data_IF_106256456406
#
_entry.id   IF_106256456406
#
_cell.length_a   1.000
_cell.length_b   1.000
_cell.length_c   1.000
_cell.angle_alpha   90.00
_cell.angle_beta   90.00
_cell.angle_gamma   90.00
#
_symmetry.space_group_name_H-M   'P 1'
#
loop_
_entity.id
_entity.type
_entity.pdbx_description
1 polymer ?
#
# COMPACT_ATOMS: atom_id res chain seq x y z
N UNK A 1 -20.41 -21.99 -21.67
CA UNK A 1 -21.08 -21.93 -20.39
C UNK A 1 -19.85 -22.09 -18.91
N UNK A 2 -19.68 -23.14 -18.89
CA UNK A 2 -18.60 -23.59 -17.85
C UNK A 2 -17.79 -22.46 -17.48
N UNK A 3 -16.68 -22.08 -18.12
CA UNK A 3 -15.89 -21.23 -17.36
C UNK A 3 -16.28 -19.84 -17.08
N UNK A 4 -17.16 -19.28 -17.76
CA UNK A 4 -18.16 -18.15 -17.52
C UNK A 4 -18.46 -18.32 -16.12
N UNK A 5 -19.58 -19.45 -15.22
CA UNK A 5 -20.20 -20.08 -14.40
C UNK A 5 -18.79 -19.77 -13.30
N UNK A 6 -18.06 -20.29 -13.77
CA UNK A 6 -16.21 -20.54 -12.46
C UNK A 6 -15.95 -19.25 -12.32
N UNK A 7 -16.05 -18.16 -13.23
CA UNK A 7 -15.38 -16.61 -12.61
C UNK A 7 -16.75 -16.11 -12.03
N UNK A 8 -17.88 -16.22 -12.39
CA UNK A 8 -19.11 -15.65 -11.62
C UNK A 8 -18.87 -16.24 -10.16
N UNK A 9 -18.63 -17.42 -9.60
CA UNK A 9 -18.21 -17.95 -8.41
C UNK A 9 -17.36 -17.20 -8.08
N UNK A 10 -15.83 -17.01 -8.67
CA UNK A 10 -15.17 -17.09 -7.89
C UNK A 10 -14.78 -15.21 -7.42
N UNK A 11 -15.85 -15.01 -8.24
CA UNK A 11 -15.72 -12.96 -7.87
C UNK A 11 -17.33 -13.12 -6.95
N UNK A 12 -17.62 -13.87 -6.78
CA UNK A 12 -18.89 -13.82 -5.62
C UNK A 12 -17.77 -14.39 -4.52
N UNK A 13 -16.95 -15.10 -4.33
CA UNK A 13 -16.15 -15.85 -3.41
C UNK A 13 -15.24 -14.34 -2.71
N UNK A 14 -14.58 -13.97 -3.50
CA UNK A 14 -13.43 -12.65 -3.47
C UNK A 14 -14.60 -11.69 -2.70
N UNK A 15 -15.88 -11.30 -3.19
CA UNK A 15 -16.38 -10.35 -2.88
C UNK A 15 -17.08 -10.38 -1.40
N UNK A 16 -17.75 -11.89 -0.74
CA UNK A 16 -17.70 -12.18 0.53
C UNK A 16 -16.57 -12.39 1.11
N UNK A 17 -15.40 -12.42 0.87
CA UNK A 17 -14.16 -12.10 1.87
C UNK A 17 -14.17 -10.75 1.80
N UNK A 18 -13.81 -9.67 1.01
CA UNK A 18 -13.35 -8.33 0.90
C UNK A 18 -14.51 -7.78 1.81
N UNK A 19 -15.84 -7.93 1.91
CA UNK A 19 -17.03 -7.83 2.92
C UNK A 19 -16.58 -7.65 4.20
N UNK A 20 -16.19 -9.14 4.46
CA UNK A 20 -16.08 -9.28 5.64
C UNK A 20 -14.91 -8.45 6.12
N UNK A 21 -13.78 -8.66 5.71
CA UNK A 21 -12.42 -7.56 5.99
C UNK A 21 -12.68 -6.31 6.13
N UNK A 22 -13.41 -6.07 5.21
CA UNK A 22 -13.85 -4.72 5.10
C UNK A 22 -14.85 -4.24 6.42
N UNK A 23 -15.55 -5.05 6.67
CA UNK A 23 -16.62 -4.79 8.33
C UNK A 23 -15.79 -5.41 9.02
N UNK A 24 -14.78 -6.22 9.17
CA UNK A 24 -13.79 -6.09 10.36
C UNK A 24 -12.90 -4.90 10.67
N UNK A 25 -12.62 -4.03 9.83
CA UNK A 25 -11.72 -3.34 9.45
C UNK A 25 -12.31 -1.89 10.17
N UNK A 26 -13.89 -1.70 9.57
CA UNK A 26 -14.65 -0.76 10.40
C UNK A 26 -15.33 -0.89 11.48
N UNK A 27 -15.34 -2.33 12.19
CA UNK A 27 -15.88 -2.30 13.42
C UNK A 27 -14.32 -1.78 14.42
N UNK A 28 -13.24 -2.48 13.59
CA UNK A 28 -12.29 -2.41 14.38
C UNK A 28 -11.72 -0.92 14.47
N UNK A 29 -11.42 -0.20 13.37
CA UNK A 29 -11.93 1.25 13.75
C UNK A 29 -12.86 1.96 15.09
N UNK A 30 -13.86 1.89 15.38
CA UNK A 30 -14.89 2.50 15.48
C UNK A 30 -14.93 1.69 17.43
N UNK A 31 -14.10 0.56 17.41
CA UNK A 31 -14.28 0.15 19.12
C UNK A 31 -12.74 0.89 19.21
N UNK A 32 -12.46 1.02 18.92
CA UNK A 32 -10.55 1.98 19.02
C UNK A 32 -10.13 3.46 19.02
N UNK A 33 -11.41 3.73 18.32
CA UNK A 33 -11.46 5.46 18.22
C UNK A 33 -11.65 6.04 19.63
N UNK A 34 -10.60 6.82 20.17
CA UNK A 34 -11.15 7.72 21.29
C UNK A 34 -10.25 6.85 22.36
N UNK A 35 -9.80 5.17 22.23
CA UNK A 35 -9.04 5.02 22.96
C UNK A 35 -7.51 5.08 23.04
N UNK A 36 -7.15 5.08 21.47
CA UNK A 36 -5.35 5.14 21.39
C UNK A 36 -5.26 6.41 20.59
N UNK A 37 -4.24 7.26 20.22
CA UNK A 37 -3.78 8.06 19.23
C UNK A 37 -4.32 7.57 18.28
N UNK A 38 -5.00 8.60 17.07
CA UNK A 38 -5.01 8.24 15.82
C UNK A 38 -4.46 7.72 15.01
N UNK A 39 -3.28 8.19 15.14
CA UNK A 39 -1.96 7.69 14.18
C UNK A 39 -1.65 6.35 14.27
N UNK A 40 -1.29 5.12 15.58
CA UNK A 40 -1.06 3.99 15.68
C UNK A 40 -2.69 3.30 15.53
N UNK A 41 -3.79 4.11 15.94
CA UNK A 41 -4.91 3.28 15.26
C UNK A 41 -4.90 2.96 14.08
N UNK A 42 -4.53 4.14 13.02
CA UNK A 42 -4.49 4.28 11.05
C UNK A 42 -3.50 3.14 11.29
N UNK A 43 -2.64 2.88 11.70
CA UNK A 43 -1.31 2.03 11.68
C UNK A 43 -2.08 0.17 11.78
N UNK A 44 -2.64 0.77 13.12
CA UNK A 44 -2.54 -0.91 13.16
C UNK A 44 -3.92 -1.45 12.62
N UNK A 45 -4.50 -0.59 11.41
CA UNK A 45 -6.11 -1.15 10.75
C UNK A 45 -5.24 -1.70 9.41
N UNK A 46 -4.43 -2.78 9.71
CA UNK A 46 -3.58 -3.99 8.82
C UNK A 46 -4.06 -5.39 8.39
N UNK A 47 -5.29 -5.89 8.63
CA UNK A 47 -5.44 -6.86 9.30
C UNK A 47 -4.93 -7.78 9.51
N UNK A 48 -4.77 -8.96 8.51
CA UNK A 48 -3.46 -9.87 8.12
C UNK A 48 -2.60 -9.72 7.61
N UNK A 49 -2.30 -8.58 6.96
CA UNK A 49 -1.50 -8.14 6.21
C UNK A 49 0.09 -7.80 6.92
N UNK A 50 0.17 -7.50 8.14
CA UNK A 50 1.10 -7.04 8.77
C UNK A 50 1.69 -5.62 8.74
N UNK A 51 1.05 -4.90 7.43
CA UNK A 51 1.18 -3.55 7.11
C UNK A 51 -0.08 -2.64 6.60
N UNK A 52 -0.86 -2.19 6.85
CA UNK A 52 -1.73 -0.68 6.67
C UNK A 52 -1.63 -0.69 4.60
N UNK A 53 -0.52 -0.91 4.36
CA UNK A 53 -0.19 -0.18 2.92
C UNK A 53 -0.59 -1.42 1.80
N UNK A 54 -0.23 -2.70 2.18
CA UNK A 54 -0.17 -3.95 1.48
C UNK A 54 -2.14 -4.27 1.81
N UNK A 55 -2.59 -3.89 3.13
CA UNK A 55 -4.26 -4.65 3.65
C UNK A 55 -4.85 -3.82 2.46
N UNK A 56 -4.64 -2.17 2.27
CA UNK A 56 -5.01 -0.94 1.09
C UNK A 56 -4.87 -1.54 -0.18
N UNK A 57 -3.83 -1.95 -0.76
CA UNK A 57 -3.64 -2.59 -1.71
C UNK A 57 -4.47 -3.81 -2.17
N UNK A 58 -4.46 -4.80 -1.11
CA UNK A 58 -5.70 -5.68 -1.17
C UNK A 58 -6.81 -5.37 -2.04
N UNK A 59 -7.76 -4.69 -1.09
CA UNK A 59 -8.71 -4.00 -1.33
C UNK A 59 -8.86 -3.87 -2.75
N UNK A 60 -7.51 -2.93 -3.25
CA UNK A 60 -7.64 -2.35 -4.70
C UNK A 60 -8.26 -3.10 -5.25
N UNK A 61 -7.28 -4.43 -5.13
CA UNK A 61 -7.27 -5.84 -6.20
C UNK A 61 -8.94 -6.11 -6.11
N UNK A 62 -9.35 -6.18 -5.50
CA UNK A 62 -11.07 -6.80 -4.97
C UNK A 62 -11.65 -5.82 -5.55
N UNK A 63 -11.55 -4.45 -5.28
CA UNK A 63 -12.44 -3.87 -6.24
C UNK A 63 -13.29 -4.02 -7.47
N UNK A 64 -12.80 -4.49 -8.69
CA UNK A 64 -12.58 -4.89 -10.23
C UNK A 64 -13.78 -6.37 -10.01
N UNK A 65 -13.63 -6.93 -9.24
CA UNK A 65 -14.07 -8.03 -8.61
C UNK A 65 -15.78 -8.30 -8.60
N UNK A 66 -15.49 -7.11 -7.15
CA UNK A 66 -16.86 -6.67 -6.66
C UNK A 66 -17.83 -5.99 -7.81
N UNK A 67 -17.30 -5.41 -8.58
CA UNK A 67 -18.11 -4.56 -9.62
C UNK A 67 -18.60 -5.72 -10.65
N UNK A 68 -17.60 -6.69 -11.33
CA UNK A 68 -17.94 -7.66 -12.07
C UNK A 68 -19.46 -8.83 -11.18
N UNK A 69 -19.32 -9.03 -10.19
CA UNK A 69 -20.02 -9.59 -9.54
C UNK A 69 -21.51 -8.51 -9.56
N UNK A 70 -21.55 -7.42 -9.57
CA UNK A 70 -22.52 -6.79 -9.19
C UNK A 70 -23.35 -6.53 -10.52
N UNK A 71 -22.67 -6.57 -11.52
CA UNK A 71 -23.03 -6.75 -13.31
C UNK A 71 -23.78 -7.81 -13.33
N UNK A 72 -22.98 -9.26 -13.00
CA UNK A 72 -23.31 -10.63 -13.29
C UNK A 72 -24.45 -11.01 -12.32
N UNK A 73 -24.32 -10.47 -11.04
CA UNK A 73 -25.48 -11.05 -10.06
C UNK A 73 -26.57 -10.50 -9.93
N UNK A 74 -27.64 -10.93 -9.97
CA UNK A 74 -29.22 -9.93 -9.42
C UNK A 74 -29.52 -10.36 -8.16
N UNK A 75 -30.73 -9.98 -7.72
CA UNK A 75 -31.81 -10.11 -6.43
C UNK A 75 -30.63 -9.76 -5.31
N UNK A 76 -30.71 -10.83 -4.15
CA UNK A 76 -30.35 -10.15 -2.58
C UNK A 76 -28.34 -10.50 -2.97
N UNK A 77 -27.56 -11.08 -3.75
CA UNK A 77 -26.41 -11.26 -4.24
C UNK A 77 -25.68 -9.69 -4.78
N UNK A 78 -26.49 -9.31 -5.64
CA UNK A 78 -26.05 -7.84 -5.95
C UNK A 78 -26.32 -6.82 -4.96
N UNK A 79 -27.18 -7.13 -3.87
CA UNK A 79 -27.21 -5.84 -3.04
C UNK A 79 -26.01 -5.70 -1.97
N UNK A 80 -25.75 -7.56 -1.31
CA UNK A 80 -24.51 -7.90 -0.97
C UNK A 80 -23.31 -7.03 -1.51
N UNK A 81 -23.33 -7.78 -3.14
CA UNK A 81 -21.96 -6.75 -3.47
C UNK A 81 -21.78 -4.96 -3.19
N UNK A 82 -23.36 -4.58 -3.78
CA UNK A 82 -23.35 -3.20 -3.64
C UNK A 82 -22.54 -2.78 -1.85
N UNK A 83 -23.39 -3.31 -0.98
CA UNK A 83 -22.98 -2.99 0.06
C UNK A 83 -21.37 -3.24 0.77
N UNK A 84 -20.77 -4.50 0.16
CA UNK A 84 -19.62 -5.08 0.15
C UNK A 84 -18.15 -3.84 -1.08
N UNK A 85 -18.38 -3.16 -1.61
CA UNK A 85 -18.22 -1.99 -2.39
C UNK A 85 -18.37 -0.92 -1.68
N UNK A 86 -18.83 -0.43 -1.30
CA UNK A 86 -19.12 0.56 -0.24
C UNK A 86 -17.99 0.52 0.98
N UNK A 87 -18.60 -0.45 2.15
CA UNK A 87 -17.23 -0.98 2.82
C UNK A 87 -15.65 -1.16 2.42
N UNK A 88 -15.62 -1.71 1.40
CA UNK A 88 -14.45 -1.65 0.78
C UNK A 88 -14.06 -0.30 0.74
N UNK A 89 -14.40 0.93 0.39
CA UNK A 89 -13.77 1.97 -0.34
C UNK A 89 -14.13 2.68 1.34
N UNK A 90 -14.92 2.57 1.76
CA UNK A 90 -14.69 3.20 3.30
C UNK A 90 -13.93 2.91 4.17
N UNK A 91 -13.58 1.39 4.09
CA UNK A 91 -11.92 0.74 4.67
C UNK A 91 -10.95 0.79 4.48
N UNK A 92 -11.23 1.34 2.74
CA UNK A 92 -9.15 2.14 1.97
C UNK A 92 -9.77 3.02 2.39
N UNK A 93 -10.43 4.24 2.49
CA UNK A 93 -10.16 5.93 2.79
C UNK A 93 -10.00 5.76 4.67
N UNK A 94 -10.17 4.94 5.51
CA UNK A 94 -10.05 4.84 7.07
C UNK A 94 -8.73 4.40 7.23
N UNK A 95 -8.13 4.27 6.39
CA UNK A 95 -6.88 2.90 6.27
C UNK A 95 -5.69 4.18 5.55
N UNK A 96 -6.00 5.04 5.18
CA UNK A 96 -5.52 6.47 4.46
C UNK A 96 -4.32 5.98 3.88
N UNK A 97 -3.92 5.35 3.41
CA UNK A 97 -3.04 4.77 2.82
C UNK A 97 -3.02 5.47 1.05
N UNK A 98 -1.56 6.32 1.21
CA UNK A 98 -1.24 7.31 -0.09
C UNK A 98 -0.86 6.39 -1.06
N UNK A 99 -0.51 5.15 -1.29
CA UNK A 99 -0.37 4.37 -2.35
C UNK A 99 -1.40 3.55 -3.03
N UNK A 100 -2.40 3.86 -2.13
CA UNK A 100 -3.85 2.59 -2.46
C UNK A 100 -4.85 3.57 -3.30
N UNK A 101 -4.57 4.98 -3.02
CA UNK A 101 -5.09 5.95 -3.21
C UNK A 101 -5.00 5.88 -5.19
N UNK A 102 -3.59 5.97 -5.39
CA UNK A 102 -3.37 5.99 -6.69
C UNK A 102 -3.45 4.49 -7.47
N UNK A 103 -3.43 3.71 -6.64
CA UNK A 103 -3.96 2.06 -7.84
C UNK A 103 -5.50 2.25 -7.90
N UNK A 104 -6.33 2.93 -6.77
CA UNK A 104 -7.54 3.46 -6.72
C UNK A 104 -7.76 4.52 -8.47
N UNK A 105 -7.38 5.20 -8.26
CA UNK A 105 -7.44 6.03 -9.57
C UNK A 105 -7.20 5.38 -10.67
N UNK A 106 -6.08 4.48 -10.80
CA UNK A 106 -5.98 3.67 -12.07
C UNK A 106 -6.61 2.59 -12.25
N UNK A 107 -7.71 2.49 -11.39
CA UNK A 107 -8.53 1.14 -11.36
C UNK A 107 -9.84 1.85 -12.11
N UNK A 108 -10.05 3.61 -11.89
CA UNK A 108 -11.10 3.82 -11.96
C UNK A 108 -11.00 4.35 -13.77
N UNK A 109 -9.47 4.56 -13.81
CA UNK A 109 -9.54 4.63 -15.27
C UNK A 109 -9.64 3.16 -16.49
N UNK A 110 -9.46 2.79 -15.92
CA UNK A 110 -9.24 1.35 -16.67
C UNK A 110 -10.93 0.92 -16.70
N UNK A 111 -11.84 1.15 -15.47
CA UNK A 111 -13.26 0.98 -15.31
C UNK A 111 -13.92 1.96 -16.40
N UNK A 112 -13.52 3.06 -16.32
CA UNK A 112 -14.31 4.34 -17.45
C UNK A 112 -14.32 4.44 -18.63
N UNK A 113 -13.05 3.77 -19.09
CA UNK A 113 -12.07 3.24 -20.34
C UNK A 113 -12.91 2.11 -20.44
N UNK A 114 -13.14 1.15 -20.19
CA UNK A 114 -14.00 -0.24 -20.19
C UNK A 114 -15.78 0.50 -20.64
N UNK A 115 -15.80 0.92 -19.52
CA UNK A 115 -17.44 1.35 -19.88
C UNK A 115 -17.53 2.28 -21.08
N UNK A 116 -16.82 2.86 -21.33
CA UNK A 116 -16.75 4.13 -23.06
C UNK A 116 -16.69 3.20 -24.04
N UNK A 117 -15.74 2.11 -23.58
CA UNK A 117 -15.68 0.92 -25.30
C UNK A 117 -17.24 0.42 -25.14
N UNK A 118 -17.86 0.02 -23.72
CA UNK A 118 -18.70 -0.69 -23.98
C UNK A 118 -19.92 0.28 -24.50
N UNK A 119 -20.40 1.28 -24.15
CA UNK A 119 -21.15 2.65 -24.82
C UNK A 119 -20.96 2.61 -26.02
N UNK A 120 -19.63 2.90 -26.93
CA UNK A 120 -19.09 2.53 -28.41
C UNK A 120 -20.33 1.88 -28.89
N UNK A 121 -19.44 0.31 -28.55
CA UNK A 121 -20.28 -1.10 -28.91
C UNK A 121 -21.64 -1.14 -29.17
N UNK A 122 -22.16 -0.80 -27.75
CA UNK A 122 -23.63 -0.76 -27.75
C UNK A 122 -24.66 0.26 -27.45
N UNK A 123 -24.35 1.37 -27.74
CA UNK A 123 -24.84 2.86 -27.93
C UNK A 123 -25.73 3.24 -26.60
N UNK A 124 -25.75 2.30 -26.08
CA UNK A 124 -27.18 2.62 -24.85
C UNK A 124 -26.54 3.85 -23.66
N UNK A 125 -26.87 4.47 -24.04
CA UNK A 125 -26.26 5.83 -23.06
C UNK A 125 -26.92 5.80 -21.74
N UNK A 126 -28.70 5.17 -21.38
CA UNK A 126 -29.41 5.24 -20.37
C UNK A 126 -28.03 3.77 -19.37
N UNK A 127 -28.22 2.74 -19.81
CA UNK A 127 -27.52 1.81 -19.09
C UNK A 127 -26.08 2.17 -18.85
N UNK A 128 -25.10 2.93 -19.88
CA UNK A 128 -24.20 3.43 -19.03
C UNK A 128 -24.44 4.25 -17.75
N UNK A 129 -24.95 5.45 -18.33
CA UNK A 129 -25.32 6.54 -16.92
C UNK A 129 -25.28 5.76 -15.79
N UNK A 130 -26.23 4.63 -15.96
CA UNK A 130 -26.72 3.93 -14.59
C UNK A 130 -25.59 3.36 -13.63
N UNK A 131 -24.98 2.83 -14.47
CA UNK A 131 -23.98 2.10 -13.91
C UNK A 131 -22.85 2.67 -13.73
N UNK A 132 -22.60 3.57 -14.33
CA UNK A 132 -21.28 5.13 -13.77
C UNK A 132 -21.90 5.27 -12.95
N UNK A 133 -22.94 6.29 -12.60
CA UNK A 133 -23.66 6.49 -11.71
C UNK A 133 -23.69 6.05 -10.41
N UNK A 134 -23.62 4.31 -10.29
CA UNK A 134 -23.50 3.54 -9.28
C UNK A 134 -22.95 3.56 -8.74
N UNK A 135 -21.63 3.41 -9.68
CA UNK A 135 -20.18 3.60 -8.99
C UNK A 135 -19.73 4.72 -8.57
N UNK A 136 -20.12 6.11 -8.84
CA UNK A 136 -19.48 6.95 -8.23
C UNK A 136 -20.46 7.26 -7.54
N UNK A 137 -21.62 6.82 -7.13
CA UNK A 137 -22.50 6.87 -5.79
C UNK A 137 -21.70 5.69 -4.70
N UNK A 138 -21.57 4.53 -4.88
CA UNK A 138 -20.36 3.75 -3.93
C UNK A 138 -19.07 3.68 -3.59
N UNK A 139 -18.76 5.32 -4.52
CA UNK A 139 -17.45 5.84 -3.85
C UNK A 139 -17.47 6.67 -3.19
N UNK A 140 -18.25 7.78 -2.97
CA UNK A 140 -18.62 9.07 -3.10
C UNK A 140 -19.43 9.27 -1.75
N UNK A 141 -20.47 8.31 -1.03
CA UNK A 141 -21.15 8.39 -0.38
C UNK A 141 -19.50 7.59 0.92
N UNK A 142 -19.46 6.71 0.72
CA UNK A 142 -17.91 6.45 2.02
C UNK A 142 -16.75 7.29 2.02
N UNK A 143 -16.83 7.90 0.97
CA UNK A 143 -15.49 9.06 1.03
C UNK A 143 -16.01 10.57 2.31
N UNK A 144 -17.06 10.58 1.73
CA UNK A 144 -17.42 11.98 2.92
C UNK A 144 -17.75 11.35 4.49
N UNK A 145 -18.37 10.06 4.52
CA UNK A 145 -18.18 9.38 5.86
C UNK A 145 -17.15 9.44 6.32
N UNK A 146 -16.22 8.82 6.00
CA UNK A 146 -14.79 8.23 6.14
C UNK A 146 -14.05 9.63 6.86
N UNK A 147 -14.47 10.79 5.63
CA UNK A 147 -13.50 12.45 5.75
C UNK A 147 -13.89 12.69 7.01
N UNK A 148 -15.65 12.71 7.57
CA UNK A 148 -16.18 12.99 8.60
C UNK A 148 -15.44 12.47 9.76
N UNK A 149 -15.82 11.26 10.11
CA UNK A 149 -14.87 10.23 10.67
C UNK A 149 -13.53 10.54 11.28
N UNK A 150 -12.50 10.67 9.81
CA UNK A 150 -11.35 11.17 10.51
C UNK A 150 -11.24 12.15 10.84
N UNK A 151 -12.06 13.13 10.43
CA UNK A 151 -11.72 14.72 10.79
C UNK A 151 -12.25 14.74 12.68
N UNK A 152 -13.35 14.22 13.25
CA UNK A 152 -14.33 13.97 14.51
C UNK A 152 -13.21 12.99 15.17
N UNK A 153 -12.42 12.64 14.73
CA UNK A 153 -11.30 11.32 15.39
C UNK A 153 -10.15 12.27 15.60
N UNK A 154 -9.73 13.33 14.05
CA UNK A 154 -8.36 14.05 14.90
C UNK A 154 -8.52 15.52 15.45
N UNK A 155 -9.80 15.75 16.18
CA UNK A 155 -10.95 17.09 16.59
C UNK A 155 -9.64 17.36 17.85
N UNK A 156 -9.26 16.57 18.52
CA UNK A 156 -8.02 16.48 19.73
C UNK A 156 -6.42 16.28 19.64
N UNK A 157 -6.23 15.50 18.36
CA UNK A 157 -4.98 14.86 18.38
C UNK A 157 -4.24 15.06 17.20
N UNK A 158 -3.14 15.54 16.66
CA UNK A 158 -2.52 15.25 15.03
C UNK A 158 -2.98 15.75 13.88
N UNK A 159 -1.90 16.45 13.41
CA UNK A 159 -1.90 17.24 11.76
C UNK A 159 -1.38 16.25 10.84
N UNK A 160 -1.12 14.78 11.25
CA UNK A 160 -0.60 14.08 10.25
C UNK A 160 -1.55 13.12 9.92
N UNK A 161 -2.97 12.59 10.26
CA UNK A 161 -4.33 11.83 9.62
C UNK A 161 -4.74 12.55 9.25
N UNK A 162 -4.61 14.25 9.02
CA UNK A 162 -5.82 15.06 8.58
C UNK A 162 -6.41 14.97 7.04
N UNK A 163 -7.69 15.51 6.19
CA UNK A 163 -8.09 15.96 5.22
C UNK A 163 -7.29 15.31 3.86
N UNK A 164 -7.98 14.81 2.85
CA UNK A 164 -7.30 14.87 1.72
C UNK A 164 -6.02 15.61 1.29
N UNK A 165 -6.75 17.14 1.63
CA UNK A 165 -5.81 18.28 1.06
C UNK A 165 -4.68 18.37 1.57
N UNK A 166 -4.74 18.03 3.45
CA UNK A 166 -3.66 18.22 4.12
C UNK A 166 -1.93 17.23 3.79
N UNK A 167 -3.05 16.00 2.80
CA UNK A 167 -1.88 14.88 2.30
C UNK A 167 -1.63 15.30 0.85
N UNK A 168 -2.09 15.75 -0.10
CA UNK A 168 -1.84 15.98 -1.03
C UNK A 168 -0.63 17.68 -1.15
N UNK A 169 -0.33 18.21 0.10
CA UNK A 169 0.20 19.11 0.54
C UNK A 169 1.34 18.27 0.88
N UNK A 170 1.59 17.46 1.54
CA UNK A 170 2.18 16.55 1.86
C UNK A 170 3.16 15.74 1.35
N UNK A 171 2.63 15.26 -0.20
CA UNK A 171 3.11 14.69 -1.10
C UNK A 171 4.24 15.58 -1.81
N UNK A 172 3.84 16.52 -2.44
CA UNK A 172 4.37 18.26 -2.65
C UNK A 172 5.63 18.08 -2.06
N UNK A 173 5.94 17.82 -0.78
CA UNK A 173 6.67 18.36 0.15
C UNK A 173 7.52 17.00 0.17
N UNK A 174 7.70 16.01 -0.21
CA UNK A 174 7.86 14.70 -0.23
C UNK A 174 9.08 14.47 -1.77
N UNK A 175 9.10 15.49 -2.17
CA UNK A 175 9.82 15.19 -3.30
C UNK A 175 11.32 15.40 -3.45
N UNK A 176 12.01 16.17 -2.65
CA UNK A 176 13.21 16.35 -1.81
C UNK A 176 14.21 15.19 -1.40
N UNK A 177 15.08 14.83 -1.88
CA UNK A 177 15.87 13.88 -1.60
C UNK A 177 16.27 13.51 -0.20
N UNK A 178 16.24 14.26 0.42
CA UNK A 178 16.74 14.41 1.80
C UNK A 178 15.19 13.67 2.60
N UNK A 179 14.16 14.36 2.09
CA UNK A 179 13.24 14.06 3.10
C UNK A 179 12.30 12.79 2.14
N UNK A 180 13.01 11.74 1.44
CA UNK A 180 12.10 10.43 0.65
C UNK A 180 13.21 9.04 0.94
N UNK A 181 13.87 8.47 2.28
CA UNK A 181 14.53 7.50 2.03
C UNK A 181 14.00 6.64 0.80
N UNK A 182 12.97 6.25 0.49
CA UNK A 182 12.36 5.58 -0.36
C UNK A 182 13.11 5.69 -1.86
N UNK A 183 13.08 7.29 -2.04
CA UNK A 183 13.80 7.57 -3.61
C UNK A 183 15.40 6.99 -3.89
N UNK A 184 15.85 7.60 -2.31
CA UNK A 184 17.68 7.29 -2.67
C UNK A 184 17.54 5.78 -2.61
N UNK A 185 16.88 4.87 -1.80
CA UNK A 185 17.05 3.57 -2.10
C UNK A 185 16.92 2.71 -3.34
N UNK A 186 15.72 3.59 -4.40
CA UNK A 186 15.70 3.22 -5.39
C UNK A 186 17.13 3.82 -6.57
N UNK A 187 16.99 4.94 -6.35
CA UNK A 187 18.34 5.56 -7.06
C UNK A 187 19.97 4.76 -6.82
N UNK A 188 20.01 4.28 -5.41
CA UNK A 188 21.37 3.67 -5.25
C UNK A 188 20.87 2.02 -5.68
N UNK A 189 19.91 1.94 -5.56
CA UNK A 189 19.86 0.55 -6.16
C UNK A 189 20.08 0.48 -7.85
N UNK A 190 19.46 1.28 -8.44
CA UNK A 190 20.01 2.01 -10.04
C UNK A 190 21.40 1.75 -10.22
N UNK A 191 22.10 2.64 -9.38
CA UNK A 191 23.63 2.68 -9.24
C UNK A 191 23.99 1.29 -9.03
N UNK A 192 23.71 0.40 -8.48
CA UNK A 192 24.42 -1.03 -8.28
C UNK A 192 24.25 -1.59 -9.87
N UNK A 193 22.98 -1.71 -10.42
CA UNK A 193 22.23 -2.24 -11.65
C UNK A 193 23.43 -1.83 -12.46
N UNK A 194 23.64 -0.65 -12.21
CA UNK A 194 24.51 -0.02 -13.29
C UNK A 194 25.70 -0.57 -13.13
N UNK A 195 26.32 -0.87 -12.20
CA UNK A 195 28.36 -1.52 -11.85
C UNK A 195 28.02 -2.74 -12.23
N UNK A 196 26.75 -3.22 -11.69
CA UNK A 196 27.02 -4.90 -12.08
C UNK A 196 25.49 -5.98 -12.72
N UNK A 197 25.02 -5.42 -13.78
CA UNK A 197 24.21 -5.40 -14.42
C UNK A 197 23.90 -6.90 -14.70
N UNK A 198 24.78 -8.05 -15.22
CA UNK A 198 24.52 -9.07 -15.56
C UNK A 198 24.11 -9.69 -14.15
N UNK A 199 25.00 -10.07 -12.91
CA UNK A 199 24.74 -10.81 -11.80
C UNK A 199 24.61 -10.38 -10.59
N UNK A 200 24.36 -9.03 -10.54
CA UNK A 200 24.47 -8.26 -9.64
C UNK A 200 25.64 -8.60 -8.39
N UNK A 201 24.50 -8.37 -7.24
CA UNK A 201 25.14 -8.85 -5.83
C UNK A 201 24.90 -10.28 -5.10
N UNK A 202 24.18 -10.93 -5.84
CA UNK A 202 23.10 -12.15 -5.50
C UNK A 202 22.69 -12.21 -4.31
N UNK A 203 21.52 -12.82 -3.88
CA UNK A 203 20.56 -12.53 -3.12
C UNK A 203 20.99 -12.46 -1.74
N UNK A 204 20.80 -12.27 -0.57
CA UNK A 204 20.90 -11.49 1.01
C UNK A 204 22.00 -10.31 0.39
N UNK A 205 23.02 -10.41 0.04
CA UNK A 205 24.11 -9.60 -0.47
C UNK A 205 23.61 -7.95 -0.42
N UNK A 206 22.03 -7.54 -1.18
CA UNK A 206 21.58 -6.08 -0.82
C UNK A 206 22.24 -5.42 0.45
N UNK A 207 22.02 -6.00 2.05
CA UNK A 207 22.40 -5.46 3.19
C UNK A 207 23.06 -4.81 3.14
N UNK A 208 24.24 -5.93 2.50
CA UNK A 208 25.89 -5.03 2.59
C UNK A 208 25.98 -3.94 1.50
N UNK A 209 25.37 -4.12 0.71
CA UNK A 209 25.95 -2.98 -0.79
C UNK A 209 24.90 -2.38 -0.51
N UNK A 210 23.68 -2.34 -0.28
CA UNK A 210 22.66 -0.50 0.08
C UNK A 210 23.17 0.31 0.92
N UNK A 211 23.64 0.16 1.96
CA UNK A 211 24.73 1.04 2.45
C UNK A 211 25.85 1.88 1.95
N UNK A 212 26.46 1.63 0.79
CA UNK A 212 27.14 1.70 -0.07
C UNK A 212 26.82 3.44 -0.62
N UNK A 213 25.46 2.57 -1.17
CA UNK A 213 25.06 3.74 -1.89
C UNK A 213 23.67 4.67 -1.63
N UNK A 214 23.28 4.25 -0.07
CA UNK A 214 22.87 5.30 0.29
C UNK A 214 23.25 6.21 1.95
N UNK A 215 24.54 6.35 2.04
CA UNK A 215 25.17 6.60 3.05
C UNK A 215 24.94 7.72 3.35
N UNK A 216 24.33 8.71 2.27
CA UNK A 216 24.58 10.22 2.69
C UNK A 216 23.06 10.77 3.84
N UNK A 217 22.55 9.47 3.87
CA UNK A 217 20.94 9.63 4.72
C UNK A 217 20.96 8.90 5.88
N UNK A 218 21.88 8.09 6.15
CA UNK A 218 21.96 7.52 7.77
C UNK A 218 22.93 8.06 8.51
N UNK A 219 22.23 7.80 9.61
CA UNK A 219 22.99 8.90 11.03
C UNK A 219 24.87 7.49 10.70
N UNK A 220 25.81 9.17 10.57
CA UNK A 220 27.40 8.30 10.54
C UNK A 220 27.57 7.28 11.77
N UNK A 221 27.73 7.14 12.52
CA UNK A 221 27.39 6.39 13.79
C UNK A 221 27.61 5.09 13.10
N UNK A 222 26.02 4.65 12.71
CA UNK A 222 25.73 3.33 12.35
C UNK A 222 26.87 2.96 11.40
N UNK A 223 27.30 3.58 10.54
CA UNK A 223 27.69 3.27 9.07
C UNK A 223 29.09 2.97 9.39
N UNK A 224 30.02 3.92 9.85
CA UNK A 224 31.25 3.74 10.38
C UNK A 224 31.62 2.18 11.07
N UNK A 225 30.07 1.75 11.71
CA UNK A 225 30.93 0.36 12.39
C UNK A 225 30.40 -0.35 11.36
N UNK A 226 29.46 -0.78 10.12
CA UNK A 226 29.05 -1.56 8.87
C UNK A 226 30.05 -1.45 8.10
N UNK A 227 31.05 0.01 7.86
CA UNK A 227 32.36 0.11 6.84
C UNK A 227 33.35 -0.98 7.07
N UNK A 228 34.26 -0.59 8.64
CA UNK A 228 34.79 -1.14 9.33
C UNK A 228 34.84 -2.66 9.25
N UNK A 229 33.58 -3.01 9.29
CA UNK A 229 33.17 -4.43 9.87
C UNK A 229 33.52 -5.46 7.83
N UNK A 230 33.11 -4.27 7.16
CA UNK A 230 33.28 -5.09 5.83
C UNK A 230 34.53 -4.65 5.15
N UNK A 231 35.11 -4.02 5.44
CA UNK A 231 36.70 -3.57 4.93
C UNK A 231 37.45 -4.99 6.25
N UNK A 232 37.28 -5.45 6.84
CA UNK A 232 38.18 -6.10 7.89
C UNK A 232 37.78 -7.78 7.26
N UNK A 233 36.13 -7.95 6.90
CA UNK A 233 36.62 -9.21 6.23
C UNK A 233 36.82 -9.37 4.53
N UNK A 234 37.06 -8.03 3.96
CA UNK A 234 37.29 -8.39 2.95
C UNK A 234 39.17 -8.45 3.11
N UNK A 235 39.52 -7.77 3.81
CA UNK A 235 41.13 -8.01 4.64
C UNK A 235 41.20 -9.46 4.83
N UNK A 236 40.55 -9.79 5.90
CA UNK A 236 40.56 -11.30 6.68
C UNK A 236 40.30 -12.83 4.97
N UNK A 237 39.75 -12.41 4.16
CA UNK A 237 39.56 -12.93 2.93
C UNK A 237 40.57 -13.11 1.87
N UNK A 238 41.53 -12.06 2.20
CA UNK A 238 42.86 -12.11 1.42
C UNK A 238 43.68 -12.35 2.17
N UNK A 239 43.86 -12.91 3.20
CA UNK A 239 44.61 -13.49 4.43
C UNK A 239 45.58 -12.75 4.99
N UNK A 240 44.78 -11.26 5.16
CA UNK A 240 45.42 -10.64 6.18
C UNK A 240 44.62 -10.92 7.76
N UNK A 241 45.31 -10.69 8.88
CA UNK A 241 45.02 -10.81 9.82
C UNK A 241 44.54 -9.37 10.55
N UNK A 242 43.34 -9.51 11.05
CA UNK A 242 42.73 -8.12 11.14
C UNK A 242 43.21 -7.79 12.73
N UNK A 243 43.75 -6.49 12.99
CA UNK A 243 44.27 -6.07 14.04
C UNK A 243 43.40 -5.84 15.24
N UNK A 244 43.96 -6.77 16.64
CA UNK A 244 43.15 -6.93 17.50
C UNK A 244 42.34 -5.37 18.38
N UNK A 245 42.99 -4.59 18.10
CA UNK A 245 41.63 -3.05 18.68
C UNK A 245 40.29 -3.42 17.62
N UNK A 246 40.19 -3.48 16.45
CA UNK A 246 39.26 -4.20 15.95
C UNK A 246 38.56 -5.02 15.67
N UNK A 247 38.40 -5.96 16.20
CA UNK A 247 37.58 -7.29 16.30
C UNK A 247 36.32 -6.89 17.25
N UNK A 248 36.36 -5.64 18.01
CA UNK A 248 35.53 -5.30 19.03
C UNK A 248 34.15 -4.88 18.23
N UNK A 249 34.63 -4.29 17.11
CA UNK A 249 33.59 -4.23 16.17
C UNK A 249 32.61 -5.56 15.00
N UNK A 250 33.28 -6.72 15.70
CA UNK A 250 32.30 -7.71 14.62
C UNK A 250 30.99 -8.34 16.12
N UNK A 251 30.08 -8.56 15.82
CA UNK A 251 29.40 -8.50 16.46
C UNK A 251 29.19 -10.13 16.58
N UNK A 252 29.94 -10.92 16.26
CA UNK A 252 29.86 -12.39 16.06
C UNK A 252 31.26 -13.40 16.82
N UNK A 253 31.94 -12.33 17.44
CA UNK A 253 33.01 -12.82 18.52
C UNK A 253 32.86 -12.73 19.88
N UNK A 254 31.58 -13.58 20.36
CA UNK A 254 31.61 -13.67 22.18
C UNK A 254 32.17 -15.16 22.06
N UNK A 255 33.16 -14.98 22.54
CA UNK A 255 33.37 -16.22 23.93
C UNK A 255 32.55 -16.28 24.91
#
# INVERSE_FOLDING_TARGET
MKRLQILKNIALIITLIAAFQAFETVTQFYREVGKIPIDTLIYNLQGTSGNKNIFAAAFVIEIPFIIYCNFTREGFLKFFSIIGLSLCFFSLFLINARSAFLGLLLSLIILSSTLAYLYWKEKQLKQFLVRFAFIVVAFVLPFFISQKSLINATKNKSNTYGTVASRLSGIADQTSENSNIRLAYWKGSLELIKKRPILGVGYGNWKIYAPLYTSTLLNDNIFSNIRITISLRSLEKRGYRTPYCLSQFLPWRYC
#
